data_IF_593739290605
#
_entry.id   IF_593739290605
#
_cell.length_a   1.000
_cell.length_b   1.000
_cell.length_c   1.000
_cell.angle_alpha   90.00
_cell.angle_beta   90.00
_cell.angle_gamma   90.00
#
_symmetry.space_group_name_H-M   'P 1'
#
loop_
_entity.id
_entity.type
_entity.pdbx_description
1 polymer ?
#
# COMPACT_ATOMS: atom_id res chain seq x y z
N UNK A 1 -15.83 20.78 33.82
CA UNK A 1 -15.76 19.97 33.20
C UNK A 1 -16.49 18.97 32.17
N UNK A 2 -17.59 19.13 32.39
CA UNK A 2 -19.08 17.69 32.05
C UNK A 2 -19.51 18.98 30.85
N UNK A 3 -19.63 20.44 31.78
CA UNK A 3 -20.25 21.73 30.80
C UNK A 3 -19.43 22.18 29.59
N UNK A 4 -18.10 21.86 29.70
CA UNK A 4 -16.89 22.11 28.45
C UNK A 4 -16.94 21.53 27.53
N UNK A 5 -17.30 19.86 27.88
CA UNK A 5 -16.97 18.60 26.85
C UNK A 5 -18.32 18.94 25.93
N UNK A 6 -19.43 19.27 26.64
CA UNK A 6 -20.84 19.05 26.23
C UNK A 6 -21.04 20.30 25.59
N UNK A 7 -20.46 21.58 25.60
CA UNK A 7 -19.95 22.65 25.03
C UNK A 7 -19.15 22.59 23.62
N UNK A 8 -18.16 21.57 23.39
CA UNK A 8 -17.31 21.23 22.66
C UNK A 8 -18.30 20.37 21.34
N UNK A 9 -18.77 19.10 22.16
CA UNK A 9 -20.09 18.36 21.37
C UNK A 9 -20.86 19.75 20.60
N UNK A 10 -21.27 20.44 21.45
CA UNK A 10 -22.41 21.36 20.56
C UNK A 10 -21.50 21.78 19.65
N UNK A 11 -20.48 22.72 19.55
CA UNK A 11 -19.63 23.09 18.61
C UNK A 11 -19.58 21.79 17.27
N UNK A 12 -19.32 20.43 17.65
CA UNK A 12 -18.93 19.76 16.57
C UNK A 12 -19.85 19.86 15.19
N UNK A 13 -20.81 19.76 14.96
CA UNK A 13 -22.27 20.12 14.15
C UNK A 13 -21.67 20.75 12.68
N UNK A 14 -20.74 21.40 12.98
CA UNK A 14 -20.28 23.01 11.86
C UNK A 14 -19.22 22.61 11.25
N UNK A 15 -18.49 21.32 11.27
CA UNK A 15 -17.48 20.51 10.40
C UNK A 15 -17.95 20.01 9.07
N UNK A 16 -18.64 20.32 8.45
CA UNK A 16 -19.20 19.45 7.07
C UNK A 16 -19.49 20.45 5.90
N UNK A 17 -18.72 20.55 5.24
CA UNK A 17 -18.64 21.26 3.39
C UNK A 17 -18.47 23.18 3.38
N UNK A 18 -17.26 23.00 2.81
CA UNK A 18 -17.07 23.81 1.93
C UNK A 18 -17.68 25.50 2.34
N UNK A 19 -16.67 26.33 3.07
CA UNK A 19 -16.60 27.65 2.66
C UNK A 19 -15.57 28.01 3.79
N UNK A 20 -15.09 29.35 2.96
CA UNK A 20 -13.91 30.54 3.87
C UNK A 20 -14.44 31.20 5.06
N UNK A 21 -15.11 30.32 6.16
CA UNK A 21 -15.22 30.75 7.52
C UNK A 21 -13.79 30.72 8.02
N UNK A 22 -13.21 31.76 8.72
CA UNK A 22 -13.13 31.79 10.16
C UNK A 22 -13.72 32.66 11.19
N UNK A 23 -13.40 31.57 12.08
CA UNK A 23 -13.96 31.38 13.49
C UNK A 23 -12.98 32.05 14.58
N UNK A 24 -12.88 33.04 15.53
CA UNK A 24 -12.24 33.77 16.75
C UNK A 24 -13.27 32.83 18.14
N UNK A 25 -12.76 32.49 18.98
CA UNK A 25 -13.39 32.27 20.49
C UNK A 25 -13.17 32.91 21.51
N UNK A 26 -13.97 33.80 21.96
CA UNK A 26 -13.89 34.30 23.74
C UNK A 26 -14.08 33.44 24.37
N UNK A 27 -12.90 32.74 25.29
CA UNK A 27 -13.09 32.39 26.30
C UNK A 27 -13.72 32.85 27.64
N UNK A 28 -14.06 34.28 27.78
CA UNK A 28 -14.88 34.84 28.64
C UNK A 28 -15.74 34.79 28.66
N UNK A 29 -16.17 34.55 27.76
CA UNK A 29 -17.56 35.62 27.76
C UNK A 29 -18.82 33.75 26.53
N UNK A 30 -18.11 32.76 26.49
CA UNK A 30 -18.51 31.71 25.90
C UNK A 30 -19.81 31.99 24.62
N UNK A 31 -19.03 33.04 24.06
CA UNK A 31 -19.19 33.73 22.27
C UNK A 31 -18.61 32.55 21.40
N UNK A 32 -19.01 32.23 20.21
CA UNK A 32 -18.56 32.22 19.14
C UNK A 32 -18.71 32.94 17.91
N UNK A 33 -17.96 33.21 17.32
CA UNK A 33 -18.47 34.25 16.06
C UNK A 33 -17.87 34.05 15.00
N UNK A 34 -18.32 33.98 14.06
CA UNK A 34 -18.35 33.22 12.45
C UNK A 34 -18.13 34.43 11.57
N UNK A 35 -17.34 34.54 10.20
CA UNK A 35 -17.58 35.39 9.65
C UNK A 35 -17.21 34.98 8.22
N UNK A 36 -18.47 35.02 7.32
CA UNK A 36 -18.01 34.69 5.41
C UNK A 36 -17.69 36.28 5.38
N UNK A 37 -16.61 36.07 4.13
CA UNK A 37 -15.77 36.62 3.37
C UNK A 37 -16.40 36.92 1.73
N UNK A 38 -17.47 35.59 1.45
CA UNK A 38 -18.29 36.02 0.38
C UNK A 38 -19.16 35.26 -0.17
N UNK A 39 -20.54 35.38 0.60
CA UNK A 39 -21.56 34.77 0.44
C UNK A 39 -22.53 35.78 -0.63
N UNK A 40 -21.92 35.92 -1.96
CA UNK A 40 -22.73 36.22 -3.06
C UNK A 40 -24.56 35.66 -3.46
N UNK A 41 -25.27 36.25 -3.23
CA UNK A 41 -26.54 36.03 -3.94
C UNK A 41 -26.30 35.48 -5.39
N UNK A 42 -26.61 34.45 -5.72
CA UNK A 42 -27.14 33.58 -6.79
C UNK A 42 -27.99 33.05 -6.95
N UNK A 43 -29.06 33.03 -7.32
CA UNK A 43 -30.69 32.49 -7.97
C UNK A 43 -30.67 31.85 -8.60
N UNK A 44 -31.54 30.58 -8.88
CA UNK A 44 -32.08 29.96 -10.03
C UNK A 44 -31.96 28.50 -10.13
N UNK A 45 -32.93 27.70 -10.17
CA UNK A 45 -33.33 26.52 -11.30
C UNK A 45 -33.07 25.07 -10.77
N UNK A 46 -33.52 24.50 -10.47
CA UNK A 46 -33.43 22.68 -10.26
C UNK A 46 -33.48 22.37 -8.51
N UNK A 47 -34.14 22.37 -8.01
CA UNK A 47 -34.63 21.18 -6.46
C UNK A 47 -35.97 21.67 -5.79
N UNK A 48 -36.83 21.16 -6.77
CA UNK A 48 -38.29 20.77 -6.37
C UNK A 48 -38.23 19.57 -4.90
N UNK A 49 -37.02 18.88 -5.31
CA UNK A 49 -37.39 17.60 -4.24
C UNK A 49 -36.34 17.99 -3.21
N UNK A 50 -35.55 18.85 -3.41
CA UNK A 50 -33.92 18.63 -2.18
C UNK A 50 -34.67 19.63 -1.31
N UNK A 51 -35.51 20.89 -1.72
CA UNK A 51 -36.21 21.66 -0.91
C UNK A 51 -36.84 20.75 0.27
N UNK A 52 -38.22 19.99 -0.20
CA UNK A 52 -38.39 19.88 1.22
C UNK A 52 -37.72 18.97 2.03
N UNK A 53 -36.82 17.85 1.68
CA UNK A 53 -35.94 17.21 2.08
C UNK A 53 -35.03 17.95 2.98
N UNK A 54 -34.22 19.47 2.92
CA UNK A 54 -33.76 20.39 3.21
C UNK A 54 -34.48 20.82 4.70
N UNK A 55 -35.63 20.99 4.16
CA UNK A 55 -36.77 21.56 5.73
C UNK A 55 -37.18 20.18 6.55
N UNK A 56 -37.15 19.02 6.17
CA UNK A 56 -37.69 17.49 6.83
C UNK A 56 -35.94 17.65 7.94
N UNK A 57 -35.22 17.99 7.24
CA UNK A 57 -33.62 17.85 8.14
C UNK A 57 -33.25 19.21 9.18
N UNK A 58 -33.87 20.06 8.86
CA UNK A 58 -33.93 21.36 9.54
C UNK A 58 -34.96 21.14 10.69
N UNK A 59 -36.03 20.45 10.67
CA UNK A 59 -36.84 20.14 11.39
C UNK A 59 -36.33 19.32 12.48
N UNK A 60 -35.61 18.30 11.74
CA UNK A 60 -35.46 17.26 12.81
C UNK A 60 -33.78 17.68 13.62
N UNK A 61 -33.20 18.56 13.24
CA UNK A 61 -31.83 19.49 13.87
C UNK A 61 -32.82 20.58 14.78
N UNK A 62 -33.99 21.16 14.58
CA UNK A 62 -34.26 21.76 15.86
C UNK A 62 -35.36 21.29 16.82
N UNK A 63 -35.75 20.05 16.14
CA UNK A 63 -36.15 19.05 17.33
C UNK A 63 -34.87 18.36 18.25
N UNK A 64 -33.72 18.93 18.12
CA UNK A 64 -32.76 17.95 18.67
C UNK A 64 -32.00 19.04 19.72
N UNK A 65 -31.88 20.40 18.77
CA UNK A 65 -31.02 21.64 20.04
C UNK A 65 -32.68 21.56 20.68
N UNK A 66 -33.76 22.24 20.55
CA UNK A 66 -34.84 21.86 21.64
C UNK A 66 -34.79 20.84 22.77
N UNK A 67 -34.13 19.76 22.66
CA UNK A 67 -34.37 18.79 23.35
C UNK A 67 -32.70 18.84 24.24
N UNK A 68 -31.94 19.01 23.61
CA UNK A 68 -30.88 19.55 24.14
C UNK A 68 -30.67 20.45 25.53
N UNK A 69 -30.93 21.88 24.57
CA UNK A 69 -31.91 23.06 25.45
C UNK A 69 -32.37 22.37 27.04
N UNK A 70 -33.48 21.49 26.78
CA UNK A 70 -34.36 21.01 28.16
C UNK A 70 -33.54 19.99 28.97
N UNK A 71 -32.60 19.13 28.35
CA UNK A 71 -31.63 18.55 29.36
C UNK A 71 -30.56 19.30 30.11
N UNK A 72 -30.20 20.48 29.18
CA UNK A 72 -29.25 21.69 29.85
C UNK A 72 -29.57 22.04 30.86
N UNK A 73 -31.04 21.71 30.73
CA UNK A 73 -31.66 22.85 31.99
C UNK A 73 -32.11 21.84 33.37
N UNK A 74 -32.46 20.61 33.10
CA UNK A 74 -32.77 19.37 33.56
C UNK A 74 -31.51 18.59 34.24
N UNK A 75 -30.20 18.56 34.04
CA UNK A 75 -29.21 18.04 34.18
C UNK A 75 -28.36 18.06 36.00
N UNK A 76 -29.14 19.03 36.29
CA UNK A 76 -28.81 19.24 37.65
C UNK A 76 -29.19 18.07 39.01
N UNK A 77 -29.79 17.64 38.29
CA UNK A 77 -31.16 16.39 39.08
C UNK A 77 -31.03 15.15 38.43
N UNK A 78 -30.41 13.87 38.92
CA UNK A 78 -30.73 12.45 38.76
C UNK A 78 -30.59 11.61 37.28
N UNK A 79 -30.09 10.53 37.50
CA UNK A 79 -29.80 9.30 36.55
C UNK A 79 -31.08 8.97 34.97
N UNK A 80 -32.02 9.90 35.12
CA UNK A 80 -32.85 9.86 33.61
C UNK A 80 -32.34 10.92 32.41
N UNK A 81 -31.84 11.82 32.75
CA UNK A 81 -31.15 12.43 31.74
C UNK A 81 -29.64 11.23 30.77
N UNK A 82 -29.36 10.22 31.66
CA UNK A 82 -28.63 9.77 30.75
C UNK A 82 -29.09 8.61 29.94
N UNK A 83 -30.36 8.43 30.01
CA UNK A 83 -31.13 7.77 29.13
C UNK A 83 -31.53 8.35 27.87
N UNK A 84 -31.64 9.52 28.66
CA UNK A 84 -32.51 10.77 26.96
C UNK A 84 -30.79 10.80 26.64
N UNK A 85 -30.07 10.96 26.84
CA UNK A 85 -28.97 10.89 26.17
C UNK A 85 -27.95 9.73 25.00
N UNK A 86 -28.68 8.82 25.71
CA UNK A 86 -28.11 7.37 25.21
C UNK A 86 -29.32 7.31 24.04
N UNK A 87 -30.97 7.31 23.92
CA UNK A 87 -31.43 7.60 22.91
C UNK A 87 -31.04 8.59 21.97
N UNK A 88 -30.65 9.46 22.21
CA UNK A 88 -30.06 10.84 21.39
C UNK A 88 -28.78 10.50 20.60
N UNK A 89 -28.01 9.92 21.44
CA UNK A 89 -26.79 9.27 20.15
C UNK A 89 -27.46 7.90 19.48
N UNK A 90 -28.37 7.36 19.50
CA UNK A 90 -29.00 6.35 18.90
C UNK A 90 -29.19 7.10 17.66
N UNK A 91 -30.08 8.33 17.72
CA UNK A 91 -30.57 9.19 16.46
C UNK A 91 -29.62 9.91 15.86
N UNK A 92 -28.42 10.30 16.55
CA UNK A 92 -27.33 10.42 15.83
C UNK A 92 -26.20 9.84 14.92
N UNK A 93 -26.41 8.44 15.31
CA UNK A 93 -25.82 7.41 15.31
C UNK A 93 -26.72 6.99 13.40
N UNK A 94 -28.10 6.87 13.37
CA UNK A 94 -29.19 7.33 12.65
C UNK A 94 -29.44 8.39 11.69
N UNK A 95 -28.66 9.35 11.82
CA UNK A 95 -28.44 10.40 11.10
C UNK A 95 -27.50 10.51 10.65
N UNK A 96 -26.29 10.35 10.95
CA UNK A 96 -25.47 9.62 10.39
C UNK A 96 -25.28 7.89 9.39
N UNK A 97 -25.81 7.25 9.32
CA UNK A 97 -26.30 6.50 8.80
C UNK A 97 -27.20 6.27 7.80
N UNK A 98 -27.88 7.67 7.40
CA UNK A 98 -28.73 8.33 6.57
C UNK A 98 -28.09 9.23 5.86
N UNK A 99 -27.25 9.76 6.42
CA UNK A 99 -26.52 10.61 5.52
C UNK A 99 -24.80 9.76 5.13
N UNK A 100 -24.76 9.13 5.54
CA UNK A 100 -23.53 7.45 4.69
C UNK A 100 -24.96 6.92 4.03
N UNK A 101 -26.07 7.02 3.81
CA UNK A 101 -27.09 6.07 3.27
C UNK A 101 -26.57 5.86 1.50
N UNK A 102 -26.23 7.55 1.41
CA UNK A 102 -25.88 7.05 -0.32
C UNK A 102 -24.26 7.79 -0.69
N UNK A 103 -23.31 7.38 0.21
CA UNK A 103 -22.21 6.61 -0.58
C UNK A 103 -21.97 5.27 -0.39
N UNK A 104 -22.03 4.51 -1.75
CA UNK A 104 -22.06 2.71 -1.87
C UNK A 104 -20.18 2.82 -1.41
N UNK A 105 -20.37 1.53 -0.75
CA UNK A 105 -18.97 1.46 -0.35
C UNK A 105 -17.76 1.25 -1.19
N UNK A 106 -16.97 2.39 -0.77
CA UNK A 106 -16.11 2.42 -1.66
C UNK A 106 -15.24 1.08 -2.03
N UNK A 107 -15.10 0.51 -4.04
CA UNK A 107 -14.27 -0.24 -4.22
C UNK A 107 -12.73 -0.47 -4.11
N UNK A 108 -12.24 0.81 -4.01
CA UNK A 108 -10.57 0.78 -4.21
C UNK A 108 -10.44 1.94 -3.61
N UNK A 109 -8.87 1.50 -2.74
CA UNK A 109 -8.29 2.75 -1.78
C UNK A 109 -8.09 3.77 -2.90
N UNK A 110 -8.45 3.73 -3.66
CA UNK A 110 -8.07 5.05 -4.40
C UNK A 110 -9.56 6.11 -4.99
N UNK A 111 -10.55 5.30 -5.16
CA UNK A 111 -11.53 5.88 -4.88
C UNK A 111 -11.78 6.63 -3.35
N UNK A 112 -11.72 6.12 -2.70
CA UNK A 112 -11.03 6.33 -0.92
C UNK A 112 -10.30 8.04 -0.99
N UNK A 113 -9.16 8.15 -1.78
CA UNK A 113 -8.27 8.63 -2.04
C UNK A 113 -8.53 10.08 -2.64
N UNK A 114 -9.46 9.84 -3.72
CA UNK A 114 -10.24 10.56 -4.46
C UNK A 114 -11.45 11.34 -4.16
N UNK A 115 -12.04 10.67 -3.53
CA UNK A 115 -13.56 11.60 -2.52
C UNK A 115 -12.75 12.00 -1.29
N UNK A 116 -11.80 11.68 -0.20
CA UNK A 116 -11.64 12.55 0.53
C UNK A 116 -10.18 12.49 0.84
N UNK A 117 -9.44 13.36 0.05
CA UNK A 117 -7.57 13.50 0.03
C UNK A 117 -7.12 13.84 0.94
N UNK A 118 -7.74 14.01 2.20
CA UNK A 118 -6.92 13.80 3.74
C UNK A 118 -7.05 12.46 4.11
N UNK A 119 -7.39 11.57 3.82
CA UNK A 119 -7.65 9.89 4.41
C UNK A 119 -6.47 9.34 4.53
N UNK A 120 -6.07 9.47 5.87
CA UNK A 120 -4.53 8.74 6.60
C UNK A 120 -4.22 7.34 5.24
N UNK A 121 -3.52 6.49 5.71
CA UNK A 121 -3.11 5.23 5.31
C UNK A 121 -3.82 4.19 6.28
N UNK A 122 -4.29 3.70 6.18
CA UNK A 122 -5.01 2.63 6.90
C UNK A 122 -5.77 1.83 6.74
N UNK A 123 -6.42 0.72 7.60
CA UNK A 123 -7.16 -0.29 7.30
C UNK A 123 -8.73 0.40 6.80
N UNK A 124 -9.38 -0.26 5.60
CA UNK A 124 -10.60 0.42 5.04
C UNK A 124 -11.33 -0.79 4.43
N UNK A 125 -12.53 -0.67 5.26
CA UNK A 125 -13.74 -1.26 4.25
C UNK A 125 -13.89 -0.79 2.72
N UNK A 126 -13.99 -2.37 1.86
CA UNK A 126 -13.55 -2.27 0.45
C UNK A 126 -14.87 -3.26 0.20
N UNK A 127 -15.27 -2.76 -1.23
CA UNK A 127 -16.30 -3.48 -1.61
C UNK A 127 -15.37 -4.06 -2.92
N UNK A 128 -15.58 -5.83 -2.81
CA UNK A 128 -14.21 -6.54 -3.44
C UNK A 128 -15.80 -7.37 -4.49
N UNK A 129 -15.13 -8.22 -5.47
CA UNK A 129 -16.02 -9.20 -6.24
C UNK A 129 -16.59 -10.06 -5.44
N UNK A 130 -15.94 -10.38 -3.87
CA UNK A 130 -16.11 -11.45 -3.86
C UNK A 130 -16.95 -11.26 -2.56
N UNK A 131 -17.46 -9.55 -2.41
CA UNK A 131 -18.35 -9.02 -1.37
C UNK A 131 -17.39 -7.89 -0.60
N UNK A 132 -17.55 -7.71 0.75
CA UNK A 132 -16.78 -6.72 1.43
C UNK A 132 -15.30 -7.35 2.36
N UNK A 133 -14.21 -6.51 2.22
CA UNK A 133 -13.21 -6.97 2.47
C UNK A 133 -12.21 -5.66 3.15
N UNK A 134 -11.95 -5.90 4.57
CA UNK A 134 -11.04 -5.07 5.35
C UNK A 134 -9.45 -5.05 4.15
N UNK A 135 -9.05 -3.81 3.92
CA UNK A 135 -7.63 -3.51 3.32
C UNK A 135 -6.68 -2.58 3.44
N UNK A 136 -5.82 -2.80 3.75
CA UNK A 136 -4.81 -2.12 4.08
C UNK A 136 -4.70 -0.71 2.76
N UNK A 137 -5.21 0.42 2.62
CA UNK A 137 -4.50 1.33 2.15
C UNK A 137 -3.43 2.27 2.56
N UNK A 138 -2.59 2.34 1.55
CA UNK A 138 -1.75 3.40 1.14
C UNK A 138 -2.51 4.19 0.38
N UNK A 139 -1.91 5.20 1.84
CA UNK A 139 -2.84 6.69 0.87
C UNK A 139 -1.61 7.75 0.87
N UNK A 140 -0.23 7.49 0.97
CA UNK A 140 0.81 8.34 0.79
C UNK A 140 1.21 7.92 -0.61
N UNK A 141 2.26 8.60 -1.39
CA UNK A 141 2.77 8.24 -3.07
C UNK A 141 3.81 7.18 -3.07
N UNK A 142 3.05 6.41 -3.63
CA UNK A 142 4.12 5.26 -3.99
C UNK A 142 4.11 4.99 -5.46
N UNK A 143 5.06 4.94 -6.38
CA UNK A 143 5.36 4.49 -7.75
C UNK A 143 4.60 6.06 -9.13
N UNK A 144 4.55 7.24 -7.94
CA UNK A 144 4.11 8.37 -8.78
C UNK A 144 2.70 8.48 -8.85
N UNK A 145 2.01 7.66 -7.81
CA UNK A 145 0.45 7.44 -7.75
C UNK A 145 -0.09 7.23 -5.92
N UNK A 146 -1.27 7.13 -5.76
CA UNK A 146 -1.60 7.52 -4.01
C UNK A 146 -3.40 6.51 -3.91
N UNK A 147 -3.74 5.66 -2.95
CA UNK A 147 -4.68 5.32 -2.94
C UNK A 147 -4.53 3.91 -3.33
N UNK A 148 -2.86 3.02 -2.66
CA UNK A 148 -2.74 1.91 -3.42
C UNK A 148 -3.65 0.51 -1.87
N UNK A 149 -4.25 -0.30 -2.76
CA UNK A 149 -4.77 -1.37 -2.18
C UNK A 149 -3.75 -2.52 -1.89
N UNK A 150 -3.41 -2.50 -0.27
CA UNK A 150 -2.29 -3.58 -0.59
C UNK A 150 -2.88 -5.51 -0.35
N UNK A 151 -2.08 -5.65 -1.70
CA UNK A 151 -1.92 -7.45 -2.08
C UNK A 151 -1.62 -8.43 -1.13
N UNK A 152 0.10 -8.22 -1.33
CA UNK A 152 0.98 -8.87 -0.23
C UNK A 152 1.49 -8.07 0.67
N UNK A 153 2.31 -8.33 1.42
CA UNK A 153 2.70 -8.01 2.67
C UNK A 153 3.82 -9.05 3.43
N UNK A 154 5.10 -9.09 3.64
CA UNK A 154 6.13 -10.12 4.04
C UNK A 154 6.66 -9.14 4.83
N UNK A 155 7.35 -9.28 5.91
CA UNK A 155 8.75 -8.30 6.88
C UNK A 155 9.15 -8.87 7.55
N UNK A 156 10.50 -9.67 7.52
CA UNK A 156 11.08 -10.10 8.26
C UNK A 156 11.69 -9.44 8.77
N UNK A 157 11.82 -8.13 9.19
CA UNK A 157 12.74 -7.76 10.29
C UNK A 157 11.51 -7.56 11.50
N UNK A 158 10.17 -8.03 10.92
CA UNK A 158 9.54 -8.91 12.48
C UNK A 158 9.92 -9.84 12.83
N UNK A 159 10.64 -9.91 13.82
CA UNK A 159 11.17 -11.04 14.24
C UNK A 159 10.34 -12.38 14.73
N UNK A 160 8.38 -11.79 14.97
CA UNK A 160 7.73 -13.05 14.86
C UNK A 160 7.13 -13.33 13.98
N UNK A 161 7.53 -12.63 12.51
CA UNK A 161 7.34 -13.78 11.28
C UNK A 161 7.73 -14.19 11.04
N UNK A 162 7.01 -15.80 10.23
CA UNK A 162 7.40 -16.96 10.08
C UNK A 162 7.72 -17.06 8.18
N UNK A 163 8.92 -17.15 7.46
CA UNK A 163 8.74 -17.48 6.32
C UNK A 163 7.51 -18.34 5.73
N UNK A 164 6.86 -18.06 4.22
CA UNK A 164 6.14 -19.23 4.21
C UNK A 164 6.37 -20.49 4.05
N UNK A 165 5.36 -21.31 3.85
CA UNK A 165 5.35 -22.80 3.37
C UNK A 165 6.46 -22.79 2.14
N UNK A 166 7.25 -24.05 2.30
CA UNK A 166 8.56 -24.51 1.41
C UNK A 166 9.30 -23.29 1.31
N UNK A 167 9.20 -22.15 1.74
CA UNK A 167 10.70 -21.63 2.00
C UNK A 167 11.13 -21.67 3.42
N UNK A 168 12.79 -21.25 3.59
CA UNK A 168 13.59 -21.50 4.38
C UNK A 168 13.96 -20.29 5.16
N UNK A 169 13.82 -20.06 6.33
CA UNK A 169 14.89 -18.57 7.19
C UNK A 169 16.64 -19.30 6.60
N UNK A 170 16.59 -17.81 5.98
CA UNK A 170 18.38 -17.94 6.31
C UNK A 170 18.28 -16.82 7.39
N UNK A 171 19.54 -16.81 8.20
CA UNK A 171 19.54 -15.47 9.16
C UNK A 171 21.49 -15.66 9.20
N UNK A 172 21.93 -14.56 9.54
CA UNK A 172 23.43 -14.09 9.78
C UNK A 172 22.99 -12.42 9.65
N UNK A 173 24.35 -12.18 10.91
CA UNK A 173 24.60 -10.60 11.14
C UNK A 173 23.14 -9.63 11.37
N UNK A 174 22.24 -10.29 12.15
CA UNK A 174 21.12 -9.48 12.26
C UNK A 174 20.16 -9.69 11.49
N UNK A 175 20.31 -9.68 10.65
CA UNK A 175 19.37 -10.01 9.01
C UNK A 175 18.89 -11.26 9.33
N UNK A 176 17.23 -11.35 8.84
CA UNK A 176 16.47 -12.27 8.48
C UNK A 176 15.53 -12.13 7.39
N UNK A 177 15.93 -13.60 6.03
CA UNK A 177 15.61 -13.69 4.88
C UNK A 177 14.60 -15.03 4.34
N UNK A 178 14.03 -15.06 3.87
CA UNK A 178 13.74 -16.21 3.30
C UNK A 178 13.70 -16.12 2.16
N UNK A 179 14.00 -17.19 1.33
CA UNK A 179 14.89 -18.21 0.16
C UNK A 179 14.04 -19.57 0.12
N UNK A 180 14.51 -20.35 -1.11
CA UNK A 180 14.38 -21.63 -1.21
C UNK A 180 15.52 -21.89 -0.33
N UNK A 181 15.19 -23.72 -0.18
CA UNK A 181 15.94 -24.44 0.10
C UNK A 181 17.05 -24.67 -0.64
N UNK A 182 18.66 -25.07 0.31
CA UNK A 182 19.55 -25.78 -1.14
C UNK A 182 19.07 -27.14 -1.10
N UNK A 183 19.32 -27.11 -2.80
CA UNK A 183 19.30 -28.08 -3.85
C UNK A 183 20.25 -28.31 -4.15
N UNK A 184 20.70 -29.69 -4.87
CA UNK A 184 21.90 -29.53 -5.82
C UNK A 184 20.80 -29.38 -7.54
N UNK A 185 19.86 -29.12 -7.60
CA UNK A 185 19.10 -29.05 -8.92
C UNK A 185 18.13 -27.38 -9.11
N UNK A 186 18.58 -26.83 -10.48
CA UNK A 186 17.40 -25.96 -10.81
C UNK A 186 16.08 -25.98 -10.15
N UNK A 187 15.37 -25.27 -9.20
CA UNK A 187 14.26 -25.84 -8.88
C UNK A 187 14.03 -23.48 -8.46
N UNK A 188 12.24 -23.77 -7.85
CA UNK A 188 11.57 -22.85 -7.78
C UNK A 188 10.31 -23.27 -6.28
N UNK A 189 10.75 -22.11 -5.24
CA UNK A 189 9.27 -22.60 -4.48
C UNK A 189 8.51 -21.28 -4.15
N UNK A 190 6.81 -21.21 -4.36
CA UNK A 190 6.46 -20.00 -4.46
C UNK A 190 5.62 -19.62 -3.47
N UNK A 191 5.14 -18.87 -2.95
CA UNK A 191 3.96 -17.98 -2.21
C UNK A 191 2.97 -17.65 -3.29
N UNK A 192 1.59 -17.82 -2.90
CA UNK A 192 0.43 -17.39 -3.97
C UNK A 192 -0.25 -16.17 -2.67
N UNK A 193 -0.26 -14.62 -3.04
CA UNK A 193 -0.88 -13.81 -2.39
C UNK A 193 -2.31 -13.38 -2.91
N UNK A 194 -3.48 -14.25 -2.49
CA UNK A 194 -4.71 -13.85 -3.26
C UNK A 194 -5.51 -12.47 -3.29
N UNK A 195 -5.78 -12.14 -3.78
CA UNK A 195 -6.44 -10.88 -4.00
C UNK A 195 -7.32 -10.58 -3.30
N UNK A 196 -8.47 -11.94 -2.66
CA UNK A 196 -9.43 -11.60 -2.08
C UNK A 196 -10.62 -10.67 -3.40
N UNK A 197 -10.38 -11.03 -4.26
CA UNK A 197 -11.03 -10.37 -5.50
C UNK A 197 -11.07 -8.91 -5.05
N UNK A 198 -10.34 -8.24 -4.83
CA UNK A 198 -9.63 -7.16 -5.76
C UNK A 198 -8.99 -6.57 -6.40
N UNK A 199 -9.49 -5.71 -7.27
CA UNK A 199 -9.69 -5.60 -8.92
C UNK A 199 -8.31 -4.55 -8.56
N UNK A 200 -7.44 -4.88 -9.56
CA UNK A 200 -6.31 -3.80 -10.50
C UNK A 200 -5.73 -4.19 -11.52
N UNK A 201 -5.22 -2.92 -11.40
CA UNK A 201 -4.53 -3.09 -13.40
C UNK A 201 -3.15 -2.47 -13.23
N UNK A 202 -2.77 -2.20 -11.70
CA UNK A 202 -1.17 -1.45 -11.78
C UNK A 202 -1.09 -2.07 -10.50
N UNK A 203 0.52 -2.65 -10.57
CA UNK A 203 1.36 -3.37 -9.41
C UNK A 203 2.31 -2.18 -9.19
N UNK A 204 2.38 -1.96 -8.24
CA UNK A 204 3.46 -1.21 -7.25
C UNK A 204 4.38 -1.98 -5.96
N UNK A 205 5.61 -2.38 -5.91
CA UNK A 205 6.17 -3.34 -5.34
C UNK A 205 7.31 -2.77 -4.77
N UNK A 206 8.18 -3.13 -3.69
CA UNK A 206 9.34 -3.27 -3.20
C UNK A 206 9.71 -4.51 -2.19
N UNK A 207 10.82 -5.03 -2.68
CA UNK A 207 11.27 -6.13 -2.03
C UNK A 207 12.90 -6.05 -1.89
N UNK A 208 13.27 -6.39 -0.72
CA UNK A 208 14.42 -6.50 -0.11
C UNK A 208 14.71 -7.77 -0.09
N UNK A 209 16.06 -7.63 -0.73
CA UNK A 209 16.27 -9.56 -0.53
C UNK A 209 18.19 -9.25 -0.41
N UNK A 210 18.99 -10.27 0.05
CA UNK A 210 20.43 -10.37 0.11
C UNK A 210 20.89 -11.83 -0.94
N UNK A 211 22.10 -11.36 -1.15
CA UNK A 211 22.59 -12.61 -2.07
C UNK A 211 22.96 -13.52 -1.18
N UNK A 212 22.78 -15.03 -1.47
CA UNK A 212 23.43 -16.12 -0.43
C UNK A 212 24.02 -17.47 -1.45
N UNK A 213 25.03 -17.66 -0.99
CA UNK A 213 25.91 -18.46 -1.95
C UNK A 213 26.58 -17.27 -3.14
N UNK A 214 26.52 -18.76 -4.44
CA UNK A 214 26.77 -17.94 -6.07
C UNK A 214 25.38 -18.13 -6.79
N UNK A 215 24.83 -17.18 -6.95
CA UNK A 215 23.73 -16.81 -7.48
C UNK A 215 23.92 -16.52 -9.09
N UNK A 216 23.13 -17.24 -9.94
CA UNK A 216 23.56 -16.87 -11.55
C UNK A 216 23.11 -15.61 -12.23
N UNK A 217 22.15 -14.95 -11.06
CA UNK A 217 21.39 -13.98 -11.99
C UNK A 217 20.93 -14.61 -12.89
N UNK A 218 20.12 -14.47 -14.01
CA UNK A 218 19.91 -14.86 -15.18
C UNK A 218 20.28 -16.38 -15.53
N UNK A 219 19.53 -17.69 -16.10
CA UNK A 219 20.28 -18.56 -16.34
C UNK A 219 20.90 -18.93 -17.47
N UNK A 220 22.39 -19.06 -17.33
CA UNK A 220 23.49 -18.44 -18.39
C UNK A 220 23.90 -19.94 -19.61
N UNK A 221 22.45 -20.41 -19.58
CA UNK A 221 22.01 -21.60 -20.25
C UNK A 221 21.60 -21.14 -21.85
N UNK A 222 21.39 -21.72 -22.99
CA UNK A 222 20.56 -21.24 -23.51
C UNK A 222 19.69 -21.93 -23.45
N UNK A 223 18.20 -21.33 -23.85
CA UNK A 223 16.88 -21.41 -23.80
C UNK A 223 16.08 -21.67 -22.91
N UNK A 224 15.76 -21.03 -21.94
CA UNK A 224 14.96 -21.25 -21.01
C UNK A 224 13.95 -19.97 -21.16
N UNK A 225 13.01 -20.19 -21.99
CA UNK A 225 12.61 -18.86 -22.11
C UNK A 225 10.72 -19.29 -21.75
N UNK A 226 10.61 -20.19 -20.69
CA UNK A 226 9.78 -20.49 -20.15
C UNK A 226 9.43 -19.99 -18.92
N UNK A 227 8.48 -19.10 -18.65
CA UNK A 227 8.04 -18.83 -17.15
C UNK A 227 7.63 -19.35 -16.17
N UNK A 228 7.38 -20.55 -16.31
CA UNK A 228 7.52 -21.60 -15.43
C UNK A 228 8.42 -22.23 -14.95
N UNK A 229 9.78 -21.93 -15.40
CA UNK A 229 10.80 -23.03 -15.21
C UNK A 229 11.59 -22.11 -14.38
N UNK A 230 12.90 -22.76 -13.86
CA UNK A 230 13.90 -22.17 -12.99
C UNK A 230 15.17 -21.00 -13.37
N UNK A 231 13.92 -19.83 -13.92
CA UNK A 231 15.10 -19.02 -15.34
C UNK A 231 15.95 -17.37 -14.29
N UNK A 232 15.65 -18.26 -13.35
CA UNK A 232 16.55 -16.62 -12.80
C UNK A 232 16.77 -17.56 -11.05
N UNK A 233 18.04 -16.48 -10.53
CA UNK A 233 18.35 -16.65 -9.08
C UNK A 233 18.09 -15.52 -8.51
N UNK A 234 17.35 -15.48 -7.71
CA UNK A 234 16.95 -14.17 -7.48
C UNK A 234 15.15 -13.89 -6.97
N UNK A 235 14.06 -13.17 -7.06
CA UNK A 235 12.57 -13.41 -7.30
C UNK A 235 11.88 -13.38 -8.36
N UNK A 236 11.07 -14.07 -8.75
CA UNK A 236 9.69 -14.12 -9.90
C UNK A 236 8.51 -13.58 -8.90
N UNK A 237 7.74 -12.28 -9.43
CA UNK A 237 6.88 -11.91 -9.15
C UNK A 237 6.04 -12.14 -10.40
N UNK A 238 5.28 -12.87 -10.10
CA UNK A 238 4.02 -13.51 -11.52
C UNK A 238 2.30 -12.92 -10.93
N UNK A 239 1.76 -13.64 -12.20
CA UNK A 239 -0.07 -13.18 -11.41
C UNK A 239 -0.65 -14.28 -12.36
N UNK A 240 -1.44 -15.13 -12.17
CA UNK A 240 -2.63 -15.95 -12.54
C UNK A 240 -2.54 -17.00 -12.73
N UNK A 241 -3.12 -17.52 -13.47
CA UNK A 241 -3.10 -19.02 -13.97
C UNK A 241 -4.13 -19.05 -15.34
N UNK A 242 -3.24 -18.74 -16.96
CA UNK A 242 -1.73 -18.88 -16.89
C UNK A 242 -1.23 -17.59 -16.19
N UNK A 243 0.13 -18.68 -16.19
CA UNK A 243 1.27 -16.95 -15.17
C UNK A 243 1.59 -16.13 -16.48
N UNK A 244 1.66 -15.01 -15.16
CA UNK A 244 2.04 -13.50 -16.60
C UNK A 244 3.00 -13.07 -15.69
N UNK A 245 4.20 -12.80 -16.11
CA UNK A 245 5.13 -11.64 -15.78
C UNK A 245 4.69 -10.53 -15.07
N UNK A 246 5.08 -10.39 -13.63
CA UNK A 246 5.18 -8.53 -13.54
C UNK A 246 6.46 -8.10 -13.14
N UNK A 247 7.21 -8.62 -12.23
CA UNK A 247 8.55 -8.16 -12.68
C UNK A 247 9.92 -9.42 -11.98
N UNK A 248 10.68 -9.33 -12.64
CA UNK A 248 11.94 -9.89 -12.35
C UNK A 248 13.18 -9.65 -11.13
N UNK A 249 13.47 -9.91 -9.86
CA UNK A 249 14.35 -9.26 -9.45
C UNK A 249 15.76 -10.65 -9.11
N UNK A 250 16.71 -10.23 -10.05
CA UNK A 250 18.04 -11.14 -10.06
C UNK A 250 19.12 -10.76 -8.97
N UNK A 251 19.71 -11.63 -8.45
CA UNK A 251 20.96 -11.86 -7.82
C UNK A 251 21.97 -11.95 -8.68
N UNK A 252 22.65 -11.25 -8.79
CA UNK A 252 24.79 -11.72 -9.58
C UNK A 252 25.37 -11.99 -8.38
N UNK A 253 26.43 -12.73 -9.24
CA UNK A 253 27.64 -13.50 -8.61
C UNK A 253 28.51 -12.16 -8.01
N UNK A 254 28.79 -11.02 -8.37
CA UNK A 254 29.84 -10.14 -8.10
C UNK A 254 29.60 -8.70 -9.05
N UNK A 255 29.83 -7.50 -7.90
CA UNK A 255 29.61 -6.57 -8.47
C UNK A 255 30.68 -5.70 -8.20
N UNK A 256 31.87 -5.80 -8.24
CA UNK A 256 32.92 -5.36 -8.96
C UNK A 256 34.66 -6.11 -9.43
N UNK A 257 33.41 -7.06 -10.12
CA UNK A 257 34.95 -8.24 -11.20
C UNK A 257 33.74 -9.06 -11.89
N UNK A 258 34.45 -9.37 -13.23
CA UNK A 258 34.09 -10.68 -14.06
C UNK A 258 34.37 -11.89 -13.88
N UNK A 259 34.18 -13.30 -13.43
CA UNK A 259 33.99 -14.06 -13.13
C UNK A 259 34.57 -14.95 -14.29
N UNK A 260 35.81 -15.53 -14.10
CA UNK A 260 36.43 -15.98 -15.43
C UNK A 260 36.12 -15.24 -16.85
N UNK A 261 36.52 -13.69 -16.33
CA UNK A 261 36.38 -12.81 -17.43
C UNK A 261 35.54 -12.78 -18.42
N UNK A 262 34.42 -13.51 -18.66
CA UNK A 262 33.59 -13.52 -19.46
C UNK A 262 32.03 -13.25 -18.64
N UNK A 263 31.87 -12.78 -17.59
CA UNK A 263 30.83 -12.00 -17.23
C UNK A 263 29.59 -13.02 -17.05
N UNK A 264 29.71 -14.04 -17.33
CA UNK A 264 28.40 -14.58 -17.48
C UNK A 264 27.15 -15.31 -16.30
N UNK A 265 27.92 -14.71 -14.97
CA UNK A 265 27.00 -14.38 -14.14
C UNK A 265 26.43 -13.33 -13.06
N UNK A 266 27.52 -12.48 -13.44
CA UNK A 266 26.74 -10.87 -13.31
C UNK A 266 25.78 -10.21 -13.77
N UNK A 267 25.08 -9.52 -13.45
CA UNK A 267 23.79 -9.15 -13.81
C UNK A 267 23.64 -8.80 -15.18
N UNK A 268 22.56 -8.79 -16.05
CA UNK A 268 22.06 -8.74 -17.33
C UNK A 268 22.81 -6.73 -17.90
N UNK A 269 22.57 -6.06 -16.62
CA UNK A 269 23.22 -4.40 -16.68
C UNK A 269 24.39 -4.12 -16.33
N UNK A 270 25.14 -4.91 -16.07
CA UNK A 270 26.87 -5.19 -15.64
C UNK A 270 27.50 -4.99 -16.83
N UNK A 271 28.27 -3.47 -16.50
CA UNK A 271 29.48 -3.88 -17.34
C UNK A 271 29.95 -4.64 -17.84
N UNK A 272 30.20 -5.66 -18.94
CA UNK A 272 31.09 -6.54 -19.40
C UNK A 272 30.17 -7.91 -19.35
N UNK A 273 29.06 -7.78 -18.73
CA UNK A 273 28.00 -9.24 -18.54
C UNK A 273 27.69 -9.62 -20.07
N UNK A 274 27.70 -10.57 -20.32
CA UNK A 274 27.61 -11.12 -21.44
C UNK A 274 25.46 -11.83 -21.39
N UNK A 275 25.10 -11.37 -20.16
CA UNK A 275 23.41 -11.97 -20.02
C UNK A 275 22.63 -11.10 -20.75
N UNK A 276 22.70 -10.07 -20.82
CA UNK A 276 21.62 -9.53 -21.88
C UNK A 276 21.69 -10.18 -23.26
N UNK A 277 22.05 -11.38 -23.55
CA UNK A 277 22.10 -12.39 -24.90
C UNK A 277 21.25 -13.58 -24.40
N UNK A 278 21.16 -13.71 -23.33
CA UNK A 278 20.43 -14.83 -22.37
C UNK A 278 19.31 -14.69 -21.36
N UNK A 279 18.99 -13.27 -21.43
CA UNK A 279 17.57 -12.44 -20.77
C UNK A 279 16.41 -13.29 -21.38
N UNK A 280 15.73 -13.52 -20.66
CA UNK A 280 14.27 -14.21 -21.04
C UNK A 280 13.33 -13.11 -21.59
N UNK A 281 12.80 -13.39 -23.05
CA UNK A 281 12.42 -12.35 -23.50
C UNK A 281 10.95 -11.66 -23.10
N UNK A 282 10.33 -12.15 -21.99
CA UNK A 282 8.95 -12.08 -21.25
C UNK A 282 9.72 -11.22 -20.14
N UNK A 283 11.29 -11.01 -19.77
CA UNK A 283 10.95 -10.12 -19.15
C UNK A 283 10.87 -8.75 -19.32
N UNK A 284 11.81 -8.24 -20.74
CA UNK A 284 12.08 -7.20 -21.03
C UNK A 284 12.67 -6.33 -20.37
N UNK A 285 12.30 -4.90 -19.77
CA UNK A 285 12.76 -4.35 -19.03
C UNK A 285 12.17 -4.09 -17.86
N UNK A 286 11.14 -4.86 -17.11
CA UNK A 286 10.33 -5.37 -16.05
C UNK A 286 11.52 -6.04 -15.34
N UNK A 287 12.72 -5.73 -14.98
CA UNK A 287 13.39 -6.35 -14.01
C UNK A 287 14.51 -5.16 -13.11
N UNK A 288 14.85 -5.46 -11.99
CA UNK A 288 15.95 -5.19 -11.49
C UNK A 288 16.99 -6.48 -11.13
N UNK A 289 18.53 -5.95 -11.06
CA UNK A 289 19.69 -6.87 -10.91
C UNK A 289 20.59 -5.93 -9.99
N UNK A 290 20.96 -7.01 -9.03
CA UNK A 290 22.09 -6.54 -8.02
C UNK A 290 23.14 -7.74 -7.20
N UNK A 291 24.21 -7.40 -7.21
CA UNK A 291 25.21 -8.45 -6.56
C UNK A 291 25.24 -7.99 -5.07
N UNK A 292 25.39 -8.62 -3.76
CA UNK A 292 26.03 -8.52 -2.98
C UNK A 292 27.51 -9.07 -1.98
N UNK A 293 27.65 -9.38 -3.16
CA UNK A 293 29.58 -9.60 -3.40
C UNK A 293 30.55 -8.70 -3.81
N UNK A 294 31.39 -8.04 -2.64
CA UNK A 294 32.12 -7.13 -3.21
C UNK A 294 33.47 -7.14 -3.32
N UNK A 295 33.70 -8.53 -3.46
CA UNK A 295 35.29 -9.14 -4.19
C UNK A 295 35.18 -9.06 -5.64
N UNK A 296 36.55 -8.04 -5.20
CA UNK A 296 37.24 -6.96 -7.09
C UNK A 296 38.15 -8.61 -7.51
N UNK A 297 38.43 -9.75 -6.93
CA UNK A 297 39.22 -10.23 -7.81
C UNK A 297 38.59 -12.10 -8.61
N UNK A 298 36.91 -11.60 -8.33
CA UNK A 298 36.17 -12.21 -9.05
C UNK A 298 36.11 -13.64 -7.85
N UNK A 299 36.49 -14.03 -6.51
CA UNK A 299 36.25 -14.36 -5.19
C UNK A 299 34.66 -14.48 -4.82
N UNK A 300 34.27 -16.53 -4.37
CA UNK A 300 33.19 -16.24 -3.70
C UNK A 300 33.06 -17.29 -2.73
N UNK A 301 31.64 -17.31 -2.06
CA UNK A 301 31.61 -18.30 -0.94
C UNK A 301 30.16 -18.84 -0.91
N UNK A 302 30.13 -20.52 -1.40
CA UNK A 302 28.84 -21.35 -1.44
C UNK A 302 27.75 -20.87 -0.39
N UNK A 303 28.35 -20.90 0.83
CA UNK A 303 27.52 -21.00 2.11
C UNK A 303 27.28 -19.27 3.23
N UNK A 304 27.75 -18.55 2.07
CA UNK A 304 27.58 -17.35 2.93
C UNK A 304 26.12 -16.29 2.90
N UNK A 305 25.88 -15.73 3.42
CA UNK A 305 24.50 -14.98 3.35
C UNK A 305 25.06 -13.37 3.39
N UNK A 306 25.67 -12.59 2.09
CA UNK A 306 25.93 -11.19 2.04
C UNK A 306 24.93 -10.03 2.67
N UNK A 307 25.28 -9.93 4.14
CA UNK A 307 23.93 -9.50 4.94
C UNK A 307 24.30 -7.73 4.79
N UNK A 308 25.42 -7.40 4.45
CA UNK A 308 25.79 -6.05 4.84
C UNK A 308 24.95 -4.98 3.88
N UNK A 309 25.03 -5.66 2.61
CA UNK A 309 24.48 -4.83 1.30
C UNK A 309 22.88 -5.72 0.59
N UNK A 310 21.77 -5.31 1.29
CA UNK A 310 20.48 -5.46 0.80
C UNK A 310 20.36 -5.29 -0.92
N UNK A 311 20.06 -6.39 -1.72
CA UNK A 311 19.94 -5.89 -3.24
C UNK A 311 18.57 -5.66 -3.36
N UNK A 312 18.58 -4.53 -4.64
CA UNK A 312 17.33 -3.65 -5.46
C UNK A 312 17.08 -2.93 -4.45
N UNK A 313 17.72 -1.78 -3.42
CA UNK A 313 17.83 -0.85 -3.19
C UNK A 313 18.66 0.47 -4.27
N UNK A 314 19.47 -0.18 -4.55
CA UNK A 314 20.18 0.85 -5.97
C UNK A 314 21.69 1.66 -4.96
N UNK A 315 21.85 1.21 -3.65
CA UNK A 315 22.89 1.33 -2.89
C UNK A 315 23.68 0.33 -2.84
N UNK A 316 25.13 0.73 -2.14
CA UNK A 316 26.05 -0.41 -2.07
C UNK A 316 26.74 -0.96 -3.69
N UNK A 317 26.64 -0.42 -4.72
CA UNK A 317 26.67 -0.94 -5.65
C UNK A 317 28.19 -0.82 -5.95
N UNK A 318 29.14 -2.08 -6.25
CA UNK A 318 30.72 -1.85 -6.97
C UNK A 318 30.61 -1.74 -8.45
N UNK A 319 31.94 -1.32 -8.51
CA UNK A 319 32.11 -0.65 -10.50
C UNK A 319 31.13 -1.32 -10.85
N UNK A 320 30.55 -2.20 -11.21
CA UNK A 320 30.40 -3.13 -12.27
C UNK A 320 28.80 -2.15 -12.69
N UNK A 321 28.41 -2.20 -11.60
CA UNK A 321 26.88 -2.26 -11.37
C UNK A 321 25.95 -0.72 -11.35
N UNK A 322 26.99 0.02 -11.36
CA UNK A 322 26.54 1.62 -12.01
C UNK A 322 24.74 1.65 -12.61
N UNK A 323 25.24 1.03 -13.74
CA UNK A 323 23.79 0.97 -14.17
C UNK A 323 22.90 0.56 -13.78
N UNK A 324 23.05 -0.77 -13.30
CA UNK A 324 21.94 -1.75 -12.46
C UNK A 324 21.05 -0.57 -11.23
N UNK A 325 22.29 -0.15 -10.55
CA UNK A 325 21.31 0.90 -9.14
C UNK A 325 20.78 2.08 -9.62
N UNK A 326 21.51 2.29 -11.17
CA UNK A 326 20.53 3.98 -11.43
C UNK A 326 19.10 3.18 -12.58
N UNK A 327 18.92 1.97 -12.04
CA UNK A 327 17.56 1.43 -12.99
C UNK A 327 16.53 2.27 -12.65
N UNK A 328 15.97 3.08 -13.01
CA UNK A 328 14.44 3.64 -13.18
C UNK A 328 13.52 3.14 -12.08
N UNK A 329 12.92 4.26 -10.76
CA UNK A 329 11.92 3.41 -9.78
C UNK A 329 12.93 2.69 -8.41
N UNK A 330 13.89 2.14 -8.73
CA UNK A 330 14.51 1.93 -7.67
C UNK A 330 14.11 2.75 -6.09
N UNK A 331 13.60 1.71 -5.77
CA UNK A 331 13.63 0.48 -4.71
C UNK A 331 11.96 0.05 -5.31
N UNK A 332 11.52 0.79 -5.59
CA UNK A 332 9.96 0.18 -5.88
C UNK A 332 9.72 -0.40 -7.80
N UNK A 333 9.53 -1.00 -7.63
CA UNK A 333 8.94 -1.54 -9.39
C UNK A 333 7.50 -0.88 -10.22
N UNK A 334 7.58 -0.63 -10.80
CA UNK A 334 6.05 -0.49 -11.15
C UNK A 334 5.53 -0.99 -12.38
N UNK A 335 4.34 -1.68 -12.79
CA UNK A 335 3.96 -2.29 -14.12
C UNK A 335 2.25 -2.02 -13.49
N UNK A 336 2.40 -1.41 -14.85
CA UNK A 336 0.80 -0.93 -15.36
C UNK A 336 0.48 -2.43 -16.65
N UNK A 337 -0.40 -3.19 -15.69
CA UNK A 337 -1.38 -3.93 -16.81
C UNK A 337 -2.24 -3.66 -17.96
N UNK A 338 -2.29 -4.47 -18.96
CA UNK A 338 -3.05 -4.08 -20.06
C UNK A 338 -4.77 -4.45 -19.91
N UNK A 339 -4.81 -4.73 -18.31
CA UNK A 339 -6.22 -5.35 -18.35
C UNK A 339 -6.48 -5.29 -17.12
N UNK A 340 -7.58 -5.36 -16.38
CA UNK A 340 -8.11 -4.88 -15.24
C UNK A 340 -7.94 -6.44 -14.46
N UNK A 341 -7.75 -6.86 -13.74
CA UNK A 341 -7.73 -8.53 -13.07
C UNK A 341 -7.93 -8.35 -11.44
N UNK A 342 -8.09 -10.15 -11.36
CA UNK A 342 -8.26 -10.22 -9.94
C UNK A 342 -7.79 -11.27 -9.12
N UNK A 343 -6.39 -11.80 -10.51
CA UNK A 343 -5.25 -12.55 -10.23
C UNK A 343 -4.61 -12.91 -8.95
N UNK A 344 -4.49 -13.35 -8.32
CA UNK A 344 -3.37 -13.49 -7.01
C UNK A 344 -2.07 -13.22 -7.83
N UNK A 345 -1.31 -12.62 -6.55
CA UNK A 345 0.44 -12.70 -7.16
C UNK A 345 1.03 -13.64 -6.40
N UNK A 346 2.28 -13.72 -7.18
CA UNK A 346 2.84 -15.01 -6.55
C UNK A 346 4.25 -14.36 -6.59
N UNK A 347 5.20 -14.68 -5.48
CA UNK A 347 6.40 -14.84 -5.41
C UNK A 347 7.16 -15.64 -5.33
N UNK A 348 7.89 -15.80 -6.31
CA UNK A 348 8.53 -17.40 -6.56
C UNK A 348 10.10 -17.41 -6.78
#
# INVERSE_FOLDING_TARGET
>A
MLSLLILAIACLPQFISSSNLALTFDAANNTCTAACTTCGDTSNTDASNNGQDIQEIKQKMNGIISSLSHIKETATSNAGAINDILLLVEDLIMLHNDSSSFSPIPTSCQEIKNEQPNSPSGVYLLKTNNGTKYVYCNMGELCGSVGWSRLAYLDMTDATENCPSGFRLYQSGGVRACGRATSSRGSCVSVQFPSNGISYSQVCGRVVGYQYGTPDAADPRPIINDINSHYVDGISITRGSPRQHVWTLMAGLNEASLHNNDGRFNCPCSQGSTQNSTLQSFIGNDYFCESGNPATDGSYQFGVLYSSDPLWDGKGCGSLEGVCCAAPGLPWFNKILNTTTTDYLELR
#
